data_IF_106193108462
#
_entry.id   IF_106193108462
#
_cell.length_a   1.000
_cell.length_b   1.000
_cell.length_c   1.000
_cell.angle_alpha   90.00
_cell.angle_beta   90.00
_cell.angle_gamma   90.00
#
_symmetry.space_group_name_H-M   'P 1'
#
loop_
_entity.id
_entity.type
_entity.pdbx_description
1 polymer ?
#
# COMPACT_ATOMS: atom_id res chain seq x y z
N UNK A 1 5.01 4.77 -17.83
CA UNK A 1 3.54 5.17 -17.73
C UNK A 1 3.29 4.49 -16.04
N UNK A 2 3.28 4.77 -15.18
CA UNK A 2 3.14 3.84 -13.95
C UNK A 2 2.11 3.12 -13.81
N UNK A 3 1.39 1.68 -13.36
CA UNK A 3 0.84 0.76 -13.73
C UNK A 3 0.14 0.95 -12.54
N UNK A 4 -0.78 1.28 -12.05
CA UNK A 4 -1.72 1.30 -10.91
C UNK A 4 -2.37 -0.08 -10.83
N UNK A 5 -2.43 -0.83 -10.04
CA UNK A 5 -2.89 -2.08 -10.01
C UNK A 5 -4.35 -1.95 -8.79
N UNK A 6 -5.14 -2.88 -8.92
CA UNK A 6 -5.89 -2.98 -7.98
C UNK A 6 -5.56 -4.41 -6.80
N UNK A 7 -5.34 -4.52 -5.60
CA UNK A 7 -4.86 -5.10 -4.58
C UNK A 7 -6.09 -5.02 -3.25
N UNK A 8 -6.42 -6.16 -3.14
CA UNK A 8 -6.88 -6.62 -2.02
C UNK A 8 -6.45 -6.25 -0.69
N UNK A 9 -6.78 -5.29 0.28
CA UNK A 9 -5.91 -5.62 1.41
C UNK A 9 -4.95 -6.74 2.29
N UNK A 10 -5.61 -7.72 1.65
CA UNK A 10 -4.59 -8.99 2.20
C UNK A 10 -3.72 -9.61 1.21
N UNK A 11 -3.33 -8.66 0.36
CA UNK A 11 -2.61 -9.18 -0.33
C UNK A 11 -1.60 -8.24 -0.98
N UNK A 12 -1.47 -7.14 -0.03
CA UNK A 12 -0.74 -5.81 0.42
C UNK A 12 0.63 -6.65 1.05
N UNK A 13 1.94 -6.12 0.44
CA UNK A 13 3.28 -6.14 1.41
C UNK A 13 4.11 -4.96 2.10
N UNK A 14 4.69 -5.50 2.47
CA UNK A 14 5.54 -4.40 2.91
C UNK A 14 6.34 -3.92 1.71
N UNK A 15 6.68 -2.79 1.53
CA UNK A 15 7.63 -2.19 0.22
C UNK A 15 6.07 -1.46 -0.89
N UNK A 16 4.74 -2.00 -0.55
CA UNK A 16 3.96 -1.71 -1.76
C UNK A 16 3.70 0.24 -1.07
N UNK A 17 4.01 0.58 -2.58
CA UNK A 17 3.19 1.99 -2.44
C UNK A 17 2.09 1.89 -2.93
N UNK A 18 0.75 2.84 -1.68
CA UNK A 18 -0.25 2.74 -2.17
C UNK A 18 -0.44 4.10 -2.93
N UNK A 19 -1.12 4.48 -3.46
CA UNK A 19 -1.78 5.60 -3.79
C UNK A 19 -3.08 6.02 -4.05
N UNK A 20 -3.77 7.08 -3.11
CA UNK A 20 -4.72 7.64 -3.10
C UNK A 20 -5.20 8.40 -4.52
N UNK A 21 -6.96 8.71 -4.15
CA UNK A 21 -7.33 9.13 -5.65
C UNK A 21 -6.79 10.58 -5.73
N UNK A 22 -6.07 11.07 -4.84
CA UNK A 22 -5.90 12.91 -5.23
C UNK A 22 -4.36 12.58 -5.57
N UNK A 23 -3.56 11.85 -5.52
CA UNK A 23 -2.48 11.13 -5.86
C UNK A 23 -1.00 10.94 -4.95
N UNK A 24 -1.61 10.68 -3.91
CA UNK A 24 -0.76 11.31 -2.77
C UNK A 24 -0.35 9.39 -2.44
N UNK A 25 1.10 9.84 -2.24
CA UNK A 25 1.64 7.73 -2.63
C UNK A 25 2.08 7.95 -0.45
N UNK A 26 1.77 7.11 -0.18
CA UNK A 26 2.00 5.67 1.00
C UNK A 26 2.57 4.20 0.91
N UNK A 27 4.13 4.54 1.36
CA UNK A 27 4.65 3.28 1.32
C UNK A 27 4.88 2.50 2.42
N UNK A 28 3.93 1.59 2.43
CA UNK A 28 3.79 0.36 3.32
C UNK A 28 4.79 0.03 4.15
N UNK A 29 5.03 0.36 5.56
CA UNK A 29 5.90 0.05 6.32
C UNK A 29 6.06 -1.78 7.12
N UNK A 30 4.50 -1.57 6.74
CA UNK A 30 4.13 -2.66 8.28
C UNK A 30 2.92 -3.01 8.18
N UNK A 31 2.33 -4.14 8.31
CA UNK A 31 1.34 -4.78 8.05
C UNK A 31 1.21 -6.14 9.74
N UNK A 32 -0.10 -5.78 10.00
CA UNK A 32 -0.46 -6.31 11.41
C UNK A 32 -1.48 -6.98 11.28
N UNK A 33 -2.55 -8.47 11.77
CA UNK A 33 -4.08 -8.80 11.83
C UNK A 33 -3.97 -7.58 13.20
N UNK A 34 -5.54 -7.21 13.02
CA UNK A 34 -5.92 -6.87 14.13
C UNK A 34 -7.43 -6.78 13.98
N UNK A 35 -7.76 -8.19 14.73
CA UNK A 35 -9.33 -8.66 14.66
C UNK A 35 -9.29 -9.06 13.36
N UNK A 36 -10.49 -8.68 12.41
CA UNK A 36 -11.01 -9.26 11.73
C UNK A 36 -10.40 -8.15 10.35
N UNK A 37 -9.80 -7.12 10.60
CA UNK A 37 -9.13 -6.19 10.10
C UNK A 37 -7.72 -6.61 9.44
N UNK A 38 -6.73 -5.63 8.99
CA UNK A 38 -5.37 -5.34 8.56
C UNK A 38 -5.00 -3.85 8.78
N UNK A 39 -4.06 -3.79 9.82
CA UNK A 39 -3.67 -2.68 10.14
C UNK A 39 -2.51 -2.29 9.19
N UNK A 40 -2.90 -1.40 8.35
CA UNK A 40 -1.14 -0.97 7.31
C UNK A 40 -0.91 0.25 8.07
N UNK A 41 -0.03 0.32 8.49
CA UNK A 41 1.13 1.35 8.53
C UNK A 41 2.30 1.86 7.54
N UNK A 42 2.48 3.05 7.20
CA UNK A 42 3.06 3.60 6.18
C UNK A 42 3.57 4.82 6.51
N UNK A 43 4.52 5.41 5.52
CA UNK A 43 5.51 6.46 5.19
C UNK A 43 4.61 7.61 4.14
N UNK A 44 4.58 8.73 4.33
CA UNK A 44 3.98 9.58 3.12
C UNK A 44 5.42 9.89 2.34
N UNK A 45 5.58 10.52 1.46
CA UNK A 45 6.42 11.17 0.57
C UNK A 45 7.31 12.28 1.16
N UNK A 46 6.85 12.99 1.77
CA UNK A 46 7.59 14.01 3.25
C UNK A 46 7.54 13.47 4.52
N UNK A 47 7.49 12.12 4.57
CA UNK A 47 8.77 11.28 5.85
C UNK A 47 7.56 11.41 7.17
N UNK A 48 6.02 11.43 6.69
CA UNK A 48 5.19 11.47 7.81
C UNK A 48 4.81 10.04 8.32
N UNK A 49 4.94 9.44 8.85
CA UNK A 49 4.29 8.03 9.56
C UNK A 49 2.94 8.15 10.12
N UNK A 50 2.12 7.40 9.50
CA UNK A 50 0.48 7.09 9.62
C UNK A 50 0.57 5.30 9.33
N UNK A 51 -1.21 5.49 9.84
CA UNK A 51 -1.74 4.02 9.81
C UNK A 51 -3.12 4.52 9.40
N UNK A 52 -3.79 3.20 9.06
CA UNK A 52 -5.35 3.07 8.68
C UNK A 52 -5.36 1.65 9.11
N UNK A 53 -6.54 0.83 9.37
CA UNK A 53 -7.29 -0.11 9.16
C UNK A 53 -8.52 -0.40 8.57
N UNK A 54 -7.99 -1.67 7.28
CA UNK A 54 -8.94 -2.40 6.25
C UNK A 54 -9.64 -3.68 6.60
N UNK A 55 -10.77 -3.93 5.57
CA UNK A 55 -11.25 -4.94 5.24
C UNK A 55 -10.38 -5.92 4.94
N UNK A 56 -9.89 -6.75 5.09
CA UNK A 56 -9.21 -7.62 4.40
C UNK A 56 -9.42 -7.93 2.42
N UNK A 57 -10.77 -7.68 2.31
CA UNK A 57 -11.03 -7.81 0.57
C UNK A 57 -11.31 -6.23 0.62
N UNK A 58 -11.08 -5.39 1.34
CA UNK A 58 -10.85 -3.66 0.63
C UNK A 58 -9.98 -3.44 -0.09
N UNK A 59 -10.49 -2.91 -1.54
CA UNK A 59 -9.65 -3.13 -2.33
C UNK A 59 -8.36 -1.42 -2.34
N UNK A 60 -7.26 -1.65 -2.88
CA UNK A 60 -6.43 -0.60 -2.67
C UNK A 60 -5.85 -0.27 -3.85
N UNK A 61 -5.63 0.96 -4.08
CA UNK A 61 -4.81 1.25 -5.35
C UNK A 61 -2.95 0.85 -5.19
N UNK A 62 -2.54 0.61 -5.83
CA UNK A 62 -1.06 -0.01 -5.39
C UNK A 62 0.03 0.28 -6.72
N UNK A 63 1.20 1.67 -6.35
CA UNK A 63 1.44 1.55 -7.71
C UNK A 63 2.41 0.57 -7.82
N UNK A 64 2.56 -0.37 -9.03
CA UNK A 64 3.49 -1.51 -9.49
C UNK A 64 5.06 -0.47 -10.07
N UNK A 65 5.92 -0.51 -9.00
CA UNK A 65 7.23 -0.18 -9.49
C UNK A 65 7.36 -1.30 -10.52
N UNK A 66 7.87 -0.57 -11.65
CA UNK A 66 8.31 -1.00 -12.81
C UNK A 66 9.31 -1.90 -12.64
N UNK A 67 9.32 -3.27 -12.54
CA UNK A 67 10.74 -4.39 -12.41
C UNK A 67 11.63 -3.55 -13.53
N UNK A 68 12.22 -2.98 -13.84
CA UNK A 68 13.22 -2.65 -14.58
C UNK A 68 14.93 -3.07 -13.77
N UNK A 69 14.40 -4.12 -13.79
CA UNK A 69 15.71 -5.28 -13.18
C UNK A 69 15.40 -6.55 -13.37
N UNK A 70 15.56 -7.02 -14.60
CA UNK A 70 15.97 -8.44 -14.74
C UNK A 70 16.55 -8.95 -16.06
N UNK A 71 18.08 -8.04 -16.11
CA UNK A 71 19.20 -8.67 -17.01
C UNK A 71 19.15 -9.87 -16.16
#
# INVERSE_FOLDING_TARGET
>A
MEIVELKQTRELAVGDTLVSATGDAYDVTKLARIGRGIRVQYVTTDGRTGRFTAAPDAVTRVRRADSLHAA
#
